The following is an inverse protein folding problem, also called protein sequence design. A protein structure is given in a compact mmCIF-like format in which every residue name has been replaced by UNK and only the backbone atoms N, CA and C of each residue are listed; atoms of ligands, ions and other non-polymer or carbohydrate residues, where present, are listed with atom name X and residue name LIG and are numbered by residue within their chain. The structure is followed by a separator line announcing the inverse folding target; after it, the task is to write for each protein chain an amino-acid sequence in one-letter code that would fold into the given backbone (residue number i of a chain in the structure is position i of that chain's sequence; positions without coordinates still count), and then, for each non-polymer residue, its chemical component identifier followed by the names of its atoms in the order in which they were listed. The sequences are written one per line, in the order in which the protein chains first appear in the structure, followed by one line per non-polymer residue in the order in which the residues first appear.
data_IF_719335446944
#
_entry.id   IF_719335446944
#
_cell.length_a   1.000
_cell.length_b   1.000
_cell.length_c   1.000
_cell.angle_alpha   90.00
_cell.angle_beta   90.00
_cell.angle_gamma   90.00
#
_symmetry.space_group_name_H-M   'P 1'
#
loop_
_entity.id
_entity.type
_entity.pdbx_description
1 polymer ?
#
# COMPACT_ATOMS: atom_id res chain seq x y z
N UNK A 1 2.71 7.35 -0.54
CA UNK A 1 2.42 8.75 -0.49
C UNK A 1 1.18 9.28 0.25
N UNK A 2 0.03 8.99 0.27
CA UNK A 2 -0.67 9.22 0.30
C UNK A 2 -1.37 8.79 2.19
N UNK A 3 -0.83 7.00 1.96
CA UNK A 3 -0.43 7.02 3.81
C UNK A 3 0.54 7.82 4.45
N UNK A 4 1.44 8.10 3.76
CA UNK A 4 2.15 9.37 5.00
C UNK A 4 2.01 10.48 5.30
N UNK A 5 0.90 10.89 3.95
CA UNK A 5 0.13 12.26 3.62
C UNK A 5 -0.58 12.53 5.31
N UNK A 6 -1.66 10.69 5.18
CA UNK A 6 -2.42 11.37 6.23
C UNK A 6 -1.83 10.75 7.91
N UNK A 7 -0.81 10.51 7.93
CA UNK A 7 -0.32 10.43 8.93
C UNK A 7 0.61 11.48 9.36
N UNK A 8 0.83 12.12 8.29
CA UNK A 8 1.47 13.85 8.28
C UNK A 8 0.02 14.33 9.10
N UNK A 9 -0.93 14.68 8.49
CA UNK A 9 -2.17 15.57 8.55
C UNK A 9 -2.66 15.63 10.05
N UNK A 10 -2.88 13.55 10.79
CA UNK A 10 -2.77 13.55 11.71
C UNK A 10 -2.54 13.72 13.28
N UNK A 11 -1.06 13.96 12.49
CA UNK A 11 -0.32 14.10 13.32
C UNK A 11 0.01 15.59 14.18
N UNK A 12 -0.47 16.81 13.03
CA UNK A 12 -0.82 17.82 13.17
C UNK A 12 -1.89 18.22 14.36
N UNK A 13 -2.75 17.75 13.20
CA UNK A 13 -4.47 18.19 13.86
C UNK A 13 -4.14 17.41 15.35
N UNK A 14 -3.93 16.07 15.75
CA UNK A 14 -3.92 15.87 17.19
C UNK A 14 -2.80 16.37 18.27
N UNK A 15 -1.79 17.53 17.57
CA UNK A 15 -0.87 18.28 18.16
C UNK A 15 -1.87 19.31 19.31
N UNK A 16 -2.94 20.03 18.39
CA UNK A 16 -3.95 20.98 18.75
C UNK A 16 -4.93 20.49 19.67
N UNK A 17 -5.45 19.44 18.70
CA UNK A 17 -6.59 19.16 19.33
C UNK A 17 -6.69 18.18 21.13
N UNK A 18 -5.39 17.64 21.20
CA UNK A 18 -4.93 17.08 22.35
C UNK A 18 -4.99 18.49 23.78
N UNK A 19 -4.78 19.90 23.27
CA UNK A 19 -5.40 20.70 24.40
C UNK A 19 -6.19 21.74 23.88
N UNK A 20 -7.57 21.31 22.94
CA UNK A 20 -8.62 21.81 22.72
C UNK A 20 -9.55 21.82 24.36
N UNK A 21 -9.81 23.27 24.67
CA UNK A 21 -10.92 23.74 25.82
C UNK A 21 -9.72 23.74 27.13
N UNK A 22 -8.54 23.49 27.26
CA UNK A 22 -7.36 24.04 28.16
C UNK A 22 -7.67 25.63 28.13
N UNK A 23 -7.33 26.02 29.41
CA UNK A 23 -6.97 27.11 29.70
C UNK A 23 -5.15 27.87 29.63
N UNK A 24 -5.03 28.92 29.33
CA UNK A 24 -3.79 29.66 29.21
C UNK A 24 -3.29 29.34 30.28
N UNK A 25 -2.02 28.45 30.76
CA UNK A 25 -1.61 28.96 31.99
C UNK A 25 -1.89 26.94 32.43
N UNK A 26 -2.35 26.35 32.27
CA UNK A 26 -3.31 24.86 32.40
C UNK A 26 -1.99 23.91 32.49
N UNK A 27 -1.50 23.32 33.42
CA UNK A 27 -0.30 22.53 33.43
C UNK A 27 -0.50 21.45 32.47
N UNK A 28 0.15 20.39 31.81
CA UNK A 28 0.31 19.36 30.94
C UNK A 28 0.37 17.77 32.11
N UNK A 29 -0.77 17.05 31.62
CA UNK A 29 -1.41 16.36 32.04
C UNK A 29 -0.17 15.18 31.59
N UNK A 30 0.07 13.94 32.16
CA UNK A 30 0.70 12.87 31.45
C UNK A 30 0.39 12.18 30.52
N UNK A 31 -0.92 11.56 30.42
CA UNK A 31 -2.25 11.52 29.56
C UNK A 31 -1.84 12.47 27.94
N UNK A 32 -2.00 14.09 28.39
CA UNK A 32 -1.44 14.64 27.25
C UNK A 32 0.07 15.20 26.70
N UNK A 33 0.86 14.63 27.53
CA UNK A 33 2.73 14.75 27.05
C UNK A 33 2.40 13.45 26.40
N UNK A 34 2.00 12.34 26.46
CA UNK A 34 1.76 11.20 26.12
C UNK A 34 1.69 11.18 24.53
N UNK A 35 0.25 11.68 24.12
CA UNK A 35 -0.28 11.86 23.37
C UNK A 35 0.15 12.89 22.20
N UNK A 36 0.73 14.20 22.85
CA UNK A 36 1.24 15.00 22.24
C UNK A 36 2.69 14.31 21.23
N UNK A 37 3.34 13.59 22.60
CA UNK A 37 4.46 13.01 21.75
C UNK A 37 4.50 12.05 20.60
N UNK A 38 3.68 11.51 20.88
CA UNK A 38 2.80 10.54 19.50
C UNK A 38 2.81 11.52 18.49
N UNK A 39 1.56 12.23 18.35
CA UNK A 39 1.30 13.18 17.24
C UNK A 39 2.32 13.91 16.37
N UNK A 40 3.80 14.55 17.64
CA UNK A 40 4.83 14.87 17.23
C UNK A 40 5.60 13.45 16.04
N UNK A 41 5.73 12.33 16.98
CA UNK A 41 5.78 11.32 15.93
C UNK A 41 5.48 10.99 14.42
N UNK A 42 4.05 11.33 14.19
CA UNK A 42 3.29 10.71 13.01
C UNK A 42 3.55 12.23 11.89
N UNK A 43 3.42 13.51 12.96
CA UNK A 43 3.99 14.47 11.79
C UNK A 43 5.26 14.68 11.67
N UNK A 44 6.85 14.37 11.73
CA UNK A 44 7.79 13.70 11.06
C UNK A 44 7.90 12.53 10.53
N UNK A 45 7.45 11.29 10.98
CA UNK A 45 7.25 10.31 10.32
C UNK A 45 6.96 10.15 8.85
N UNK A 46 5.53 11.02 9.03
CA UNK A 46 4.63 11.41 7.72
C UNK A 46 5.30 12.04 6.77
N UNK A 47 6.28 13.29 7.57
CA UNK A 47 7.10 14.37 6.40
C UNK A 47 8.24 13.19 5.80
N UNK A 48 8.65 12.68 6.43
CA UNK A 48 10.09 11.54 6.04
C UNK A 48 9.26 10.50 5.07
N UNK A 49 8.12 9.41 5.64
CA UNK A 49 8.17 9.00 4.44
C UNK A 49 7.17 9.51 2.75
N UNK A 50 6.76 10.57 2.84
CA UNK A 50 6.32 11.69 1.50
C UNK A 50 7.69 12.14 1.26
N UNK A 51 9.00 12.61 1.81
CA UNK A 51 9.81 12.89 1.23
C UNK A 51 10.66 11.56 0.51
N UNK A 52 10.74 10.59 1.09
CA UNK A 52 11.56 9.85 0.37
C UNK A 52 10.62 9.02 -0.74
N UNK A 53 9.49 9.44 -1.41
CA UNK A 53 8.68 9.25 -1.79
C UNK A 53 8.24 10.36 -3.40
N UNK A 54 8.29 11.02 -3.04
CA UNK A 54 8.89 12.60 -4.03
C UNK A 54 10.10 12.35 -4.86
N UNK A 55 9.38 12.43 -5.88
CA UNK A 55 11.27 12.46 -7.59
C UNK A 55 11.80 13.53 -6.81
N UNK A 56 11.62 14.87 -6.52
CA UNK A 56 12.10 15.45 -6.24
C UNK A 56 13.73 15.53 -5.91
N UNK A 57 12.94 14.99 -4.28
CA UNK A 57 13.82 14.25 -2.95
C UNK A 57 14.94 13.38 -3.24
N UNK A 58 14.39 12.47 -4.15
CA UNK A 58 15.38 11.48 -4.36
C UNK A 58 16.10 11.66 -5.31
N UNK A 59 15.96 12.76 -6.32
CA UNK A 59 16.97 12.96 -7.27
C UNK A 59 17.90 13.96 -7.01
N UNK A 60 17.41 14.88 -5.79
CA UNK A 60 18.23 15.13 -5.25
C UNK A 60 19.31 14.99 -4.31
N UNK A 61 18.71 13.49 -3.57
CA UNK A 61 19.48 13.03 -2.67
C UNK A 61 20.12 11.88 -3.61
N UNK A 62 20.41 11.31 -5.00
CA UNK A 62 20.89 11.15 -6.09
C UNK A 62 20.65 9.22 -5.45
N UNK A 63 19.60 9.52 -5.36
CA UNK A 63 18.65 7.98 -5.35
C UNK A 63 17.88 7.52 -6.80
N UNK A 64 17.67 8.72 -7.57
CA UNK A 64 17.52 8.26 -8.77
C UNK A 64 19.36 7.88 -9.77
N UNK A 65 19.64 6.90 -9.41
CA UNK A 65 20.29 6.05 -10.14
C UNK A 65 19.26 6.29 -11.63
N UNK A 66 20.03 7.12 -12.45
CA UNK A 66 19.82 7.24 -13.86
C UNK A 66 20.42 6.15 -14.13
N UNK A 67 19.54 4.55 -14.44
CA UNK A 67 20.08 4.21 -15.40
C UNK A 67 20.16 4.93 -16.90
N UNK A 68 21.23 5.28 -16.97
CA UNK A 68 22.12 5.37 -18.52
C UNK A 68 22.16 4.52 -18.60
N UNK A 69 20.91 3.55 -19.29
CA UNK A 69 21.37 2.25 -20.47
C UNK A 69 22.47 2.72 -21.18
N UNK A 70 23.87 2.00 -21.08
CA UNK A 70 24.64 2.25 -22.24
C UNK A 70 24.15 2.85 -23.94
N UNK A 71 24.04 3.76 -24.58
CA UNK A 71 23.78 4.45 -25.50
C UNK A 71 22.90 3.27 -26.41
N UNK A 72 21.79 2.79 -26.53
CA UNK A 72 21.28 1.82 -27.13
C UNK A 72 21.54 2.18 -28.64
N UNK A 73 22.37 0.72 -29.02
CA UNK A 73 22.66 0.42 -30.71
C UNK A 73 21.34 1.22 -31.49
N UNK A 74 21.20 2.42 -32.02
CA UNK A 74 20.35 2.80 -32.98
C UNK A 74 19.52 1.64 -33.80
N UNK A 75 18.31 1.39 -33.64
CA UNK A 75 17.56 0.55 -34.08
C UNK A 75 17.05 -0.50 -33.18
N UNK A 76 17.52 -1.16 -31.89
CA UNK A 76 16.68 -1.96 -30.86
C UNK A 76 15.86 -0.78 -29.81
N UNK A 77 16.17 0.58 -29.80
CA UNK A 77 15.52 1.64 -28.99
C UNK A 77 13.88 1.25 -28.68
N UNK A 78 13.01 0.76 -29.69
CA UNK A 78 11.42 0.73 -30.02
C UNK A 78 10.76 -0.18 -29.07
N UNK A 79 11.81 -1.42 -29.02
CA UNK A 79 10.96 -2.58 -28.05
C UNK A 79 11.41 -2.36 -26.68
N UNK A 80 12.58 -2.10 -26.62
CA UNK A 80 12.98 -2.32 -25.18
C UNK A 80 12.20 -0.78 -24.43
N UNK A 81 11.65 0.72 -24.83
CA UNK A 81 10.69 1.23 -24.22
C UNK A 81 9.13 0.58 -24.41
N UNK A 82 8.73 0.06 -25.67
CA UNK A 82 7.31 -0.41 -25.29
C UNK A 82 7.27 -1.62 -24.47
N UNK A 83 8.60 -2.68 -24.10
CA UNK A 83 8.19 -3.76 -23.12
C UNK A 83 8.34 -2.62 -21.58
N UNK A 84 9.15 -1.90 -21.29
CA UNK A 84 9.45 -0.63 -20.11
C UNK A 84 7.94 0.16 -20.07
N UNK A 85 7.31 0.42 -20.92
CA UNK A 85 5.86 0.89 -20.78
C UNK A 85 5.04 -0.08 -20.77
N UNK A 86 4.94 -1.60 -20.63
CA UNK A 86 3.80 -2.45 -20.27
C UNK A 86 4.45 -2.55 -18.64
N UNK A 87 5.12 -2.54 -18.29
CA UNK A 87 4.88 -2.56 -16.90
C UNK A 87 4.45 -1.48 -16.37
N UNK A 88 3.23 -2.09 -15.47
CA UNK A 88 2.64 -1.20 -14.58
C UNK A 88 3.44 -0.49 -13.81
N UNK A 89 2.92 0.75 -13.42
CA UNK A 89 3.89 1.77 -12.56
C UNK A 89 3.49 1.58 -11.05
N UNK A 90 2.72 0.80 -10.86
CA UNK A 90 2.43 0.25 -9.46
C UNK A 90 3.21 -0.56 -8.94
N UNK A 91 4.40 -1.41 -9.87
CA UNK A 91 5.30 -2.23 -9.72
C UNK A 91 6.89 -1.85 -9.34
N UNK A 92 7.18 -0.39 -10.03
CA UNK A 92 7.90 0.27 -9.95
C UNK A 92 8.15 1.01 -8.45
N UNK A 93 7.34 0.89 -7.52
CA UNK A 93 7.29 1.87 -6.57
C UNK A 93 8.24 1.07 -5.36
N UNK A 94 9.06 1.98 -4.79
CA UNK A 94 9.88 1.66 -3.42
C UNK A 94 8.59 1.24 -2.51
N UNK A 95 9.53 0.41 -1.58
CA UNK A 95 8.23 0.01 -0.18
C UNK A 95 8.77 0.79 0.81
N UNK A 96 8.01 1.95 1.01
CA UNK A 96 7.87 2.86 2.01
C UNK A 96 7.70 1.85 3.33
N UNK A 97 8.59 1.88 4.67
CA UNK A 97 8.53 1.05 5.23
C UNK A 97 7.93 2.66 6.76
N UNK A 98 8.13 3.60 6.57
CA UNK A 98 7.54 4.34 7.66
C UNK A 98 6.12 4.38 7.84
N UNK A 99 5.30 3.83 7.21
CA UNK A 99 3.87 4.41 7.75
C UNK A 99 3.73 3.00 8.53
N UNK A 100 4.39 1.94 8.45
CA UNK A 100 4.05 0.79 9.11
C UNK A 100 4.88 0.72 10.29
N UNK A 101 5.67 1.39 10.34
CA UNK A 101 6.85 1.33 11.43
C UNK A 101 5.73 2.56 12.79
N UNK A 102 5.43 3.41 12.05
CA UNK A 102 4.67 4.87 13.24
C UNK A 102 3.74 4.18 13.57
N UNK A 103 3.02 3.34 12.79
CA UNK A 103 1.64 2.66 13.66
C UNK A 103 1.86 1.28 14.57
N UNK A 104 2.94 0.69 14.23
CA UNK A 104 3.70 -0.30 15.27
C UNK A 104 4.32 0.30 16.85
N UNK A 105 4.88 1.53 16.08
CA UNK A 105 5.16 1.65 17.35
C UNK A 105 4.30 2.79 18.79
N UNK A 106 3.27 2.81 17.64
CA UNK A 106 1.85 3.61 18.32
C UNK A 106 0.97 2.54 18.77
N UNK A 107 1.27 1.77 18.75
CA UNK A 107 0.21 0.30 19.28
C UNK A 107 1.23 -0.26 19.94
N UNK A 108 2.46 -0.22 20.30
CA UNK A 108 2.98 -0.71 21.17
C UNK A 108 3.24 0.50 22.18
N UNK A 109 3.01 1.45 21.43
CA UNK A 109 3.18 2.73 22.76
C UNK A 109 2.12 2.54 23.60
N UNK A 110 0.11 2.30 22.41
CA UNK A 110 -0.71 2.84 23.59
C UNK A 110 -0.90 1.42 23.64
N UNK A 111 -0.53 -0.02 23.65
CA UNK A 111 -1.06 -1.16 24.72
C UNK A 111 -0.17 -0.90 26.24
N UNK A 112 1.31 -0.09 26.29
CA UNK A 112 1.76 0.22 27.24
C UNK A 112 1.01 1.75 28.06
N UNK A 113 -0.16 2.16 27.56
CA UNK A 113 -0.40 3.67 28.18
C UNK A 113 -1.08 2.83 29.40
N UNK A 114 -0.96 4.39 30.69
CA UNK A 114 -1.62 4.31 31.48
C UNK A 114 -2.99 4.37 31.23
N UNK A 115 -4.13 3.91 32.40
CA UNK A 115 -5.49 4.03 32.23
C UNK A 115 -5.84 3.90 33.43
N UNK A 116 -6.85 4.26 34.32
CA UNK A 116 -7.18 4.71 34.95
C UNK A 116 -8.53 3.24 35.48
N UNK A 117 -8.89 2.87 34.54
CA UNK A 117 -9.69 1.87 34.81
C UNK A 117 -9.12 0.30 33.91
N UNK A 118 -10.12 -0.79 34.68
CA UNK A 118 -8.89 -1.82 34.08
C UNK A 118 -9.53 -2.26 32.57
N UNK A 119 -11.08 -1.46 32.45
CA UNK A 119 -11.67 -1.87 30.86
C UNK A 119 -10.54 -1.11 30.07
N UNK A 120 -10.56 -0.02 30.56
CA UNK A 120 -9.69 1.03 29.45
C UNK A 120 -8.59 0.50 28.99
N UNK A 121 -7.52 -0.13 30.03
CA UNK A 121 -6.01 -0.66 30.07
C UNK A 121 -6.36 -1.90 28.64
N UNK A 122 -7.52 -2.99 29.04
CA UNK A 122 -7.49 -3.69 28.49
C UNK A 122 -8.09 -3.68 26.71
N UNK A 123 -8.66 -2.88 26.59
CA UNK A 123 -8.93 -2.35 25.16
C UNK A 123 -8.35 -1.70 24.46
N UNK A 124 -7.26 -0.76 25.44
CA UNK A 124 -5.74 0.10 24.43
C UNK A 124 -5.01 -1.38 24.46
N UNK A 125 -4.77 -2.32 25.17
CA UNK A 125 -3.97 -3.60 24.90
C UNK A 125 -4.26 -4.17 23.57
N UNK A 126 -6.24 -4.53 23.07
CA UNK A 126 -6.36 -5.34 22.36
C UNK A 126 -6.50 -4.23 20.98
N UNK A 127 -6.57 -2.87 20.58
CA UNK A 127 -6.12 -2.16 19.79
C UNK A 127 -4.79 -2.06 19.15
N UNK A 128 -4.16 -1.66 20.05
CA UNK A 128 -2.19 -1.62 20.42
C UNK A 128 -1.97 -3.06 19.41
N UNK A 129 -2.23 -4.40 20.08
CA UNK A 129 -2.22 -5.03 19.63
C UNK A 129 -2.27 -5.54 18.42
N UNK A 130 -3.10 -5.05 17.50
CA UNK A 130 -3.94 -4.84 16.11
C UNK A 130 -2.78 -4.53 15.50
N UNK A 131 -2.04 -3.12 15.73
CA UNK A 131 -2.14 -2.32 15.20
C UNK A 131 -0.61 -2.72 15.00
N UNK A 132 0.64 -3.18 16.16
CA UNK A 132 1.86 -4.11 16.17
C UNK A 132 1.16 -5.04 15.01
N UNK A 133 0.14 -5.91 15.12
CA UNK A 133 0.31 -7.32 13.82
C UNK A 133 0.50 -6.80 12.78
N UNK A 134 -0.98 -5.33 12.18
CA UNK A 134 -0.29 -5.04 10.77
C UNK A 134 1.00 -4.75 10.97
N UNK A 135 1.38 -4.07 11.49
CA UNK A 135 2.97 -3.20 10.71
C UNK A 135 3.97 -4.55 10.84
N UNK A 136 3.86 -5.60 11.51
CA UNK A 136 4.73 -6.95 11.60
C UNK A 136 4.22 -7.53 10.03
N UNK A 137 3.36 -7.86 9.61
CA UNK A 137 1.91 -8.10 8.49
C UNK A 137 2.69 -7.56 7.19
N UNK A 138 2.45 -6.14 7.06
CA UNK A 138 3.02 -5.04 6.39
C UNK A 138 4.36 -5.26 5.83
N UNK A 139 5.74 -5.60 7.32
CA UNK A 139 6.96 -5.58 6.69
C UNK A 139 7.10 -6.86 5.84
N UNK A 140 6.15 -8.49 6.04
CA UNK A 140 6.25 -9.63 6.06
C UNK A 140 5.93 -9.37 4.66
N UNK A 141 4.82 -8.94 4.11
CA UNK A 141 4.23 -8.32 3.05
C UNK A 141 5.72 -7.67 1.60
N UNK A 142 6.05 -6.63 2.29
CA UNK A 142 7.18 -5.84 1.84
C UNK A 142 8.40 -7.37 1.51
N UNK A 143 8.78 -8.22 2.05
CA UNK A 143 9.97 -9.07 2.41
C UNK A 143 9.39 -9.75 1.08
N UNK A 144 7.92 -10.39 1.19
CA UNK A 144 8.11 -11.60 -0.08
C UNK A 144 8.00 -10.57 -1.20
N UNK A 145 7.50 -9.44 -1.29
CA UNK A 145 7.13 -8.92 -2.82
C UNK A 145 8.66 -8.60 -3.10
N UNK A 146 9.69 -8.46 -2.06
CA UNK A 146 11.40 -7.99 -2.46
C UNK A 146 11.90 -9.49 -3.10
N UNK A 147 11.76 -10.15 -1.82
CA UNK A 147 12.02 -11.92 -2.34
C UNK A 147 11.16 -12.54 -4.14
N UNK A 148 10.20 -12.14 -3.92
CA UNK A 148 9.17 -12.49 -5.26
C UNK A 148 9.09 -11.26 -5.97
N UNK A 149 9.38 -10.50 -6.84
CA UNK A 149 8.20 -9.46 -7.38
C UNK A 149 7.52 -10.27 -8.32
N UNK A 150 6.01 -9.34 -8.24
CA UNK A 150 4.89 -9.96 -8.99
C UNK A 150 5.57 -9.77 -10.77
N UNK A 151 5.34 -10.96 -11.50
CA UNK A 151 5.43 -10.56 -13.15
C UNK A 151 4.53 -10.61 -13.86
N UNK A 152 3.57 -10.21 -12.91
CA UNK A 152 2.07 -9.40 -13.97
C UNK A 152 1.48 -8.67 -13.63
N UNK A 153 0.84 -7.87 -14.17
CA UNK A 153 -0.48 -7.14 -13.86
C UNK A 153 -1.68 -7.38 -13.03
N UNK A 154 -1.79 -8.87 -12.98
CA UNK A 154 -3.01 -8.85 -11.76
C UNK A 154 -2.14 -8.89 -10.90
N UNK A 155 -3.29 -8.33 -9.44
CA UNK A 155 -2.79 -8.36 -8.49
C UNK A 155 -2.62 -9.85 -7.49
N UNK A 156 -1.20 -10.36 -7.86
CA UNK A 156 -0.67 -11.28 -7.00
C UNK A 156 -0.26 -10.70 -5.99
N UNK A 157 -0.92 -10.21 -4.79
CA UNK A 157 -0.57 -9.67 -3.45
C UNK A 157 -0.20 -10.31 -2.25
N UNK A 158 0.20 -11.06 -1.57
CA UNK A 158 0.81 -12.01 -0.38
C UNK A 158 -0.47 -12.11 0.47
N UNK A 159 -0.69 -13.24 0.91
CA UNK A 159 -1.97 -13.25 1.73
C UNK A 159 -1.81 -12.25 3.24
N UNK A 160 -0.45 -12.29 3.60
CA UNK A 160 -0.35 -11.52 4.91
C UNK A 160 -0.36 -9.79 4.70
N UNK A 161 -1.09 -9.28 3.28
CA UNK A 161 -1.08 -7.84 2.81
C UNK A 161 -2.74 -7.69 3.37
N UNK A 162 -3.53 -9.13 2.82
CA UNK A 162 -4.79 -8.82 3.57
C UNK A 162 -5.21 -8.88 5.19
N UNK A 163 -4.49 -9.75 5.46
CA UNK A 163 -4.29 -10.01 7.03
C UNK A 163 -3.89 -8.62 7.97
N UNK A 164 -3.39 -8.11 7.50
CA UNK A 164 -2.73 -6.88 7.48
C UNK A 164 -3.86 -5.97 7.84
N UNK A 165 -4.10 -5.76 6.37
CA UNK A 165 -5.28 -4.79 6.43
C UNK A 165 -6.51 -5.04 7.06
N UNK A 166 -7.10 -6.36 7.74
CA UNK A 166 -7.83 -6.60 8.81
C UNK A 166 -7.52 -6.38 10.19
N UNK A 167 -6.13 -6.28 10.46
CA UNK A 167 -5.81 -6.50 11.68
C UNK A 167 -5.93 -4.77 12.13
N UNK A 168 -5.63 -4.01 10.79
CA UNK A 168 -5.39 -2.30 10.96
C UNK A 168 -6.75 -1.65 10.78
N UNK A 169 -7.58 -2.36 10.53
CA UNK A 169 -9.34 -2.43 10.53
C UNK A 169 -9.69 -2.46 11.87
N UNK A 170 -9.57 -4.03 12.11
CA UNK A 170 -9.68 -3.62 13.82
C UNK A 170 -9.18 -3.26 14.63
N UNK A 171 -8.10 -2.90 14.63
CA UNK A 171 -7.44 -1.75 15.67
C UNK A 171 -7.40 -0.47 15.56
N UNK A 172 -8.14 0.18 14.17
CA UNK A 172 -8.89 1.18 13.86
C UNK A 172 -10.38 1.08 14.51
N UNK A 173 -10.95 0.57 14.61
CA UNK A 173 -12.62 0.27 15.10
C UNK A 173 -12.03 0.18 16.56
N UNK A 174 -11.19 -0.57 16.69
CA UNK A 174 -11.46 -0.73 18.69
C UNK A 174 -10.58 0.66 19.10
N UNK A 175 -9.85 1.53 18.55
CA UNK A 175 -9.42 2.50 19.01
C UNK A 175 -10.09 3.66 18.80
N UNK A 176 -11.18 3.86 17.58
CA UNK A 176 -12.66 4.60 17.91
C UNK A 176 -13.97 3.86 19.23
N UNK A 177 -13.75 2.83 19.54
CA UNK A 177 -14.25 2.75 20.36
C UNK A 177 -13.77 2.54 21.84
N UNK A 178 -12.67 3.05 22.10
CA UNK A 178 -11.88 3.20 22.88
C UNK A 178 -11.91 4.40 23.80
N UNK A 179 -12.44 5.42 23.71
CA UNK A 179 -13.06 6.55 23.90
C UNK A 179 -13.51 7.17 25.26
N UNK A 180 -13.39 7.92 26.43
CA UNK A 180 -13.94 7.44 27.45
C UNK A 180 -15.57 7.65 27.41
N UNK A 181 -16.11 8.09 26.27
CA UNK A 181 -17.61 8.44 26.95
C UNK A 181 -18.06 6.64 26.19
N UNK A 182 -17.47 6.39 25.88
CA UNK A 182 -17.70 4.83 25.21
C UNK A 182 -17.11 3.63 26.55
N UNK A 183 -16.29 3.63 27.14
CA UNK A 183 -15.89 3.23 27.95
C UNK A 183 -16.81 3.63 29.31
N UNK A 184 -17.07 4.45 29.20
CA UNK A 184 -17.78 4.37 30.59
C UNK A 184 -19.60 4.35 30.31
N UNK A 185 -19.88 4.50 29.15
CA UNK A 185 -21.40 3.38 28.29
C UNK A 185 -20.99 2.80 28.82
N UNK A 186 -20.11 1.85 28.59
CA UNK A 186 -19.57 -0.12 28.59
C UNK A 186 -20.01 0.26 30.13
N UNK A 187 -19.13 0.33 31.04
CA UNK A 187 -18.68 0.20 32.19
C UNK A 187 -20.24 0.94 33.11
N UNK A 188 -20.69 1.76 32.70
CA UNK A 188 -21.80 1.86 33.83
C UNK A 188 -23.58 0.93 32.96
N UNK A 189 -23.24 0.30 31.76
CA UNK A 189 -24.60 -0.31 31.37
C UNK A 189 -24.21 -1.84 31.90
N UNK A 190 -22.80 -2.38 32.62
CA UNK A 190 -22.25 -3.67 32.69
C UNK A 190 -22.33 -4.52 31.64
N UNK A 191 -21.67 -3.75 30.60
CA UNK A 191 -21.20 -4.25 29.29
C UNK A 191 -19.77 -4.25 29.40
N UNK A 192 -19.00 -4.00 30.42
CA UNK A 192 -17.19 -4.26 30.43
C UNK A 192 -16.22 -5.02 30.08
N UNK A 193 -16.70 -5.60 29.09
CA UNK A 193 -16.06 -6.91 28.44
C UNK A 193 -15.19 -6.52 27.57
N UNK A 194 -13.66 -6.46 27.36
CA UNK A 194 -12.99 -6.12 26.52
C UNK A 194 -12.91 -7.18 25.26
N UNK A 195 -12.82 -8.60 26.11
CA UNK A 195 -13.02 -9.98 24.62
C UNK A 195 -14.06 -9.64 23.97
N UNK A 196 -15.71 -8.99 24.35
CA UNK A 196 -16.91 -9.21 23.76
C UNK A 196 -16.55 -7.83 22.65
N UNK A 197 -15.58 -6.79 22.96
CA UNK A 197 -15.48 -5.73 22.25
C UNK A 197 -14.58 -6.00 20.96
N UNK A 198 -14.05 -6.34 21.03
CA UNK A 198 -12.60 -7.39 20.05
C UNK A 198 -13.46 -8.56 19.40
N UNK A 199 -14.50 -8.91 19.70
CA UNK A 199 -15.20 -9.65 18.97
C UNK A 199 -16.71 -9.20 18.39
N UNK A 200 -17.02 -7.78 18.61
CA UNK A 200 -17.77 -7.24 17.75
C UNK A 200 -16.76 -6.14 16.71
N UNK A 201 -15.65 -6.04 16.91
CA UNK A 201 -14.93 -5.53 16.09
C UNK A 201 -14.39 -6.47 15.13
N UNK A 202 -13.91 -7.40 15.51
CA UNK A 202 -13.48 -8.42 14.55
C UNK A 202 -15.34 -9.14 13.78
N UNK A 203 -15.97 -8.99 14.14
CA UNK A 203 -17.28 -9.36 13.36
C UNK A 203 -17.63 -8.27 12.19
N UNK A 204 -17.75 -7.10 12.75
CA UNK A 204 -18.29 -5.74 11.99
C UNK A 204 -16.87 -5.64 10.56
N UNK A 205 -15.56 -6.11 10.93
CA UNK A 205 -15.12 -5.46 10.08
C UNK A 205 -14.81 -6.60 9.43
N UNK A 206 -15.27 -8.37 9.41
CA UNK A 206 -15.45 -8.89 8.55
C UNK A 206 -16.61 -9.00 7.88
N UNK A 207 -17.67 -8.58 8.47
CA UNK A 207 -18.92 -8.24 7.24
C UNK A 207 -18.60 -7.26 6.48
N UNK A 208 -17.56 -6.28 6.87
CA UNK A 208 -17.30 -5.26 5.95
C UNK A 208 -16.69 -5.69 4.49
N UNK A 209 -15.53 -6.82 5.33
CA UNK A 209 -14.24 -7.23 4.16
C UNK A 209 -15.36 -7.85 3.35
N UNK A 210 -16.13 -9.31 3.45
CA UNK A 210 -17.27 -9.62 2.59
C UNK A 210 -18.17 -8.87 1.39
N UNK A 211 -18.65 -7.90 2.48
CA UNK A 211 -19.27 -6.67 1.57
C UNK A 211 -18.05 -6.21 0.23
N UNK A 212 -17.29 -5.94 0.76
CA UNK A 212 -16.82 -5.26 -0.62
C UNK A 212 -15.80 -6.22 -1.37
N UNK A 213 -15.19 -7.42 -0.92
CA UNK A 213 -15.05 -8.60 -2.00
C UNK A 213 -16.34 -8.62 -2.72
N UNK A 214 -17.94 -9.07 -2.35
CA UNK A 214 -18.88 -8.86 -2.96
C UNK A 214 -19.10 -7.74 -3.97
N UNK A 215 -18.94 -6.64 -3.65
CA UNK A 215 -18.56 -5.23 -4.42
C UNK A 215 -17.64 -5.77 -5.85
N UNK A 216 -16.32 -6.26 -5.48
CA UNK A 216 -15.21 -6.31 -6.12
C UNK A 216 -15.79 -7.75 -7.49
N UNK A 217 -16.27 -8.75 -6.39
CA UNK A 217 -16.98 -9.68 -7.83
C UNK A 217 -18.17 -9.16 -8.62
N UNK A 218 -18.97 -8.33 -8.01
CA UNK A 218 -19.97 -7.75 -8.91
C UNK A 218 -19.50 -6.96 -10.22
N UNK A 219 -18.37 -6.00 -9.93
CA UNK A 219 -17.33 -5.10 -10.52
C UNK A 219 -16.94 -5.93 -11.64
N UNK A 220 -15.89 -6.95 -11.49
CA UNK A 220 -15.44 -8.18 -11.80
C UNK A 220 -15.90 -8.36 -13.15
N UNK A 221 -17.04 -9.44 -13.14
CA UNK A 221 -18.21 -9.52 -13.50
C UNK A 221 -18.89 -8.89 -14.48
N UNK A 222 -19.02 -7.80 -14.11
CA UNK A 222 -19.88 -6.67 -15.35
C UNK A 222 -18.29 -6.13 -16.52
N UNK A 223 -17.76 -6.13 -15.71
CA UNK A 223 -16.39 -5.98 -16.51
C UNK A 223 -16.20 -7.26 -17.25
N UNK A 224 -16.25 -8.39 -17.48
CA UNK A 224 -15.98 -9.50 -17.87
C UNK A 224 -17.19 -9.40 -18.89
N UNK A 225 -18.20 -8.80 -18.55
CA UNK A 225 -19.47 -9.03 -19.70
C UNK A 225 -19.30 -7.99 -20.73
N UNK A 226 -18.79 -6.46 -20.22
CA UNK A 226 -18.57 -5.45 -20.91
C UNK A 226 -17.74 -6.09 -22.15
N UNK A 227 -16.39 -6.67 -21.78
CA UNK A 227 -15.83 -7.41 -22.71
C UNK A 227 -15.64 -7.80 -23.67
N UNK A 228 -16.52 -9.02 -23.51
CA UNK A 228 -17.24 -9.62 -24.23
C UNK A 228 -17.99 -9.63 -24.70
N UNK A 229 -18.71 -7.94 -24.94
CA UNK A 229 -19.53 -7.88 -25.82
C UNK A 229 -19.09 -6.71 -26.83
N UNK A 230 -17.32 -6.48 -26.17
CA UNK A 230 -16.82 -5.23 -26.72
C UNK A 230 -16.54 -6.05 -28.32
N UNK A 231 -17.07 -5.91 -29.63
CA UNK A 231 -16.47 -6.36 -30.98
C UNK A 231 -15.58 -5.12 -31.27
N UNK A 232 -14.46 -5.87 -31.41
CA UNK A 232 -13.37 -4.57 -31.96
C UNK A 232 -14.23 -3.76 -33.75
N UNK A 233 -13.94 -2.43 -33.92
CA UNK A 233 -14.52 -2.23 -34.81
C UNK A 233 -13.41 -2.94 -36.10
N UNK A 234 -14.64 -3.12 -37.29
CA UNK A 234 -13.62 -4.11 -38.35
C UNK A 234 -12.39 -2.83 -39.16
N UNK A 235 -11.68 -3.90 -39.29
CA UNK A 235 -10.49 -3.46 -40.03
C UNK A 235 -10.87 -2.60 -40.92
N UNK A 236 -10.21 -1.58 -41.25
CA UNK A 236 -10.53 -0.70 -42.98
C UNK A 236 -10.35 -1.70 -43.84
N UNK A 237 -11.03 -2.30 -44.94
CA UNK A 237 -10.25 -3.08 -45.92
C UNK A 237 -9.27 -2.37 -46.66
N UNK A 238 -8.99 -1.32 -46.60
CA UNK A 238 -7.69 -0.83 -47.19
C UNK A 238 -6.20 -1.23 -46.45
N UNK A 239 -6.45 -1.43 -44.90
CA UNK A 239 -5.33 -2.32 -44.10
C UNK A 239 -4.90 -3.37 -44.63
N UNK A 240 -6.07 -4.35 -44.68
CA UNK A 240 -5.74 -5.85 -45.23
C UNK A 240 -5.74 -6.09 -46.25
N UNK A 241 -5.49 -4.56 -47.38
CA UNK A 241 -4.71 -5.27 -48.77
C UNK A 241 -2.91 -4.40 -49.04
N UNK A 242 -2.47 -4.26 -47.76
CA UNK A 242 -1.41 -3.77 -48.01
C UNK A 242 -0.91 -4.56 -47.33
N UNK A 243 -0.85 -5.78 -46.59
CA UNK A 243 -0.11 -6.93 -45.89
C UNK A 243 0.32 -8.12 -46.73
N UNK A 244 -0.85 -7.76 -48.00
CA UNK A 244 -0.43 -8.68 -49.11
C UNK A 244 1.23 -8.29 -50.25
N UNK A 245 1.89 -8.27 -49.81
CA UNK A 245 3.51 -7.69 -49.88
C UNK A 245 3.79 -9.13 -50.62
N UNK A 246 3.58 -8.98 -51.90
CA UNK A 246 4.35 -10.12 -52.76
C UNK A 246 5.60 -10.55 -53.00
N UNK A 247 6.83 -10.26 -52.07
CA UNK A 247 8.05 -9.97 -52.50
C UNK A 247 9.14 -11.20 -51.25
N UNK A 248 9.08 -13.00 -51.71
CA UNK A 248 10.00 -13.49 -51.56
C UNK A 248 10.59 -13.96 -53.12
N UNK A 249 10.90 -13.30 -53.45
CA UNK A 249 12.08 -13.66 -54.92
C UNK A 249 12.59 -14.19 -54.02
N UNK A 250 12.89 -15.39 -53.96
CA UNK A 250 14.08 -16.54 -53.93
C UNK A 250 15.36 -16.04 -54.55
N UNK A 251 15.94 -15.65 -54.18
CA UNK A 251 17.73 -15.78 -54.80
C UNK A 251 18.04 -16.48 -54.92
N UNK A 252 18.61 -17.24 -56.12
CA UNK A 252 19.31 -18.27 -56.25
C UNK A 252 20.92 -18.32 -55.58
N UNK A 253 20.65 -19.21 -54.69
CA UNK A 253 22.20 -19.31 -53.91
C UNK A 253 23.16 -19.84 -55.20
N UNK A 254 24.02 -18.75 -55.82
CA UNK A 254 25.08 -18.99 -56.71
C UNK A 254 26.04 -19.81 -55.62
N UNK A 255 26.74 -21.36 -55.35
CA UNK A 255 27.15 -21.95 -54.98
C UNK A 255 28.63 -21.13 -55.97
N UNK A 256 29.38 -20.68 -55.06
CA UNK A 256 30.89 -20.40 -55.16
C UNK A 256 31.99 -21.90 -54.86
N UNK A 257 32.35 -21.79 -56.05
CA UNK A 257 33.47 -23.44 -55.71
C UNK A 257 34.65 -22.91 -55.27
N UNK A 258 35.15 -23.96 -54.11
CA UNK A 258 36.42 -23.69 -53.56
C UNK A 258 37.13 -24.73 -54.00
N UNK A 259 37.63 -24.48 -55.06
CA UNK A 259 38.61 -25.36 -55.31
C UNK A 259 39.97 -25.96 -54.38
N UNK A 260 40.42 -26.77 -53.68
CA UNK A 260 41.86 -26.84 -53.45
C UNK A 260 42.67 -26.86 -54.07
N UNK A 261 43.90 -26.44 -53.38
CA UNK A 261 45.36 -26.86 -53.72
C UNK A 261 45.98 -26.59 -52.57
N UNK A 262 46.91 -28.06 -52.53
CA UNK A 262 48.06 -28.24 -51.28
C UNK A 262 49.29 -27.47 -52.03
N UNK A 263 49.79 -27.41 -50.99
CA UNK A 263 51.66 -27.50 -50.87
C UNK A 263 51.74 -26.46 -49.46
#
# INVERSE_FOLDING_TARGET
FVESLVIFLYGISNTWLERLGARPGDPYTVKQIQHISIAVMFWFIGLVGMALESKSVRNMLGYAVVRRHPAATPGRANEDETLAQAQPPSYSQSFNPFPSLVIGVTGVAMAAHHQDYLYEVQVHILWGEMLAAFAVLRWLTYFFLWIRPPTSTLPSRPPTEAVASFALCCGGLLFMLSNEEVSFAAMRSDYADAMAMLNLAISIVALVFCWTFCVMMIKAWAFRRDVQAWEPPARPAAQAASSTEPWIKEQPYAASDVSHKPS
#
